data_IF_013338907479
#
_entry.id   IF_013338907479
#
_cell.length_a   1.000
_cell.length_b   1.000
_cell.length_c   1.000
_cell.angle_alpha   90.00
_cell.angle_beta   90.00
_cell.angle_gamma   90.00
#
_symmetry.space_group_name_H-M   'P 1'
#
loop_
_entity.id
_entity.type
_entity.pdbx_description
1 polymer ?
#
# COMPACT_ATOMS: atom_id res chain seq x y z
N UNK A 1 1.10 -7.90 12.73
CA UNK A 1 1.71 -9.29 12.36
C UNK A 1 2.20 -9.22 10.61
N UNK A 2 3.51 -8.69 10.43
CA UNK A 2 3.34 -8.06 8.82
C UNK A 2 5.25 -7.94 9.40
N UNK A 3 6.35 -9.36 8.82
CA UNK A 3 6.97 -9.67 9.27
C UNK A 3 6.73 -9.80 10.87
N UNK A 4 6.20 -9.18 11.56
CA UNK A 4 5.73 -10.18 12.71
C UNK A 4 4.38 -11.26 12.09
N UNK A 5 4.13 -11.48 11.18
CA UNK A 5 3.13 -12.37 10.70
C UNK A 5 4.10 -14.40 10.33
N UNK A 6 5.28 -13.81 10.58
CA UNK A 6 5.72 -15.36 10.97
C UNK A 6 6.95 -15.47 9.97
N UNK A 7 7.35 -14.80 8.60
CA UNK A 7 7.91 -15.15 7.85
C UNK A 7 9.17 -13.36 7.41
N UNK A 8 10.23 -13.44 7.97
CA UNK A 8 10.82 -12.33 7.46
C UNK A 8 11.58 -12.51 6.02
N UNK A 9 10.67 -11.83 4.92
CA UNK A 9 11.78 -11.51 3.70
C UNK A 9 11.88 -10.42 3.15
N UNK A 10 13.14 -10.09 2.65
CA UNK A 10 12.86 -9.13 1.19
C UNK A 10 11.80 -8.53 1.31
N UNK A 11 10.59 -8.76 0.69
CA UNK A 11 9.34 -8.69 0.15
C UNK A 11 8.76 -7.91 1.42
N UNK A 12 8.39 -8.81 2.08
CA UNK A 12 7.96 -8.46 3.77
C UNK A 12 8.31 -6.96 4.27
N UNK A 13 9.41 -6.96 4.50
CA UNK A 13 10.38 -6.10 5.05
C UNK A 13 10.27 -4.77 4.00
N UNK A 14 10.06 -5.02 2.69
CA UNK A 14 10.15 -3.97 2.16
C UNK A 14 8.46 -3.20 1.77
N UNK A 15 7.28 -3.79 1.50
CA UNK A 15 6.48 -3.90 2.28
C UNK A 15 5.82 -2.98 3.28
N UNK A 16 6.12 -3.52 4.46
CA UNK A 16 6.39 -2.88 5.66
C UNK A 16 6.95 -1.12 5.55
N UNK A 17 7.99 -0.96 5.20
CA UNK A 17 8.69 0.11 5.12
C UNK A 17 7.74 1.18 4.57
N UNK A 18 7.18 0.72 3.30
CA UNK A 18 6.55 1.60 2.49
C UNK A 18 4.84 1.65 2.85
N UNK A 19 4.36 0.76 3.76
CA UNK A 19 3.41 1.04 4.35
C UNK A 19 3.31 1.30 5.86
N UNK A 20 4.36 1.20 6.68
CA UNK A 20 4.17 1.80 8.04
C UNK A 20 5.49 2.45 8.43
N UNK A 21 6.58 2.77 7.49
CA UNK A 21 7.31 3.89 7.52
C UNK A 21 6.64 5.35 7.76
N UNK A 22 7.53 6.46 8.36
CA UNK A 22 6.82 7.26 8.56
C UNK A 22 6.90 8.24 7.02
N UNK A 23 5.52 8.74 6.86
CA UNK A 23 5.42 9.54 5.59
C UNK A 23 5.59 10.77 6.33
N UNK A 24 6.60 11.48 6.54
CA UNK A 24 6.66 13.00 6.43
C UNK A 24 6.22 13.90 4.97
N UNK A 25 7.11 13.06 4.08
CA UNK A 25 7.07 13.44 2.09
C UNK A 25 6.86 12.48 1.91
N UNK A 26 6.40 12.75 0.58
CA UNK A 26 6.54 11.37 -0.43
C UNK A 26 7.97 10.77 -1.12
N UNK A 27 9.04 11.25 -0.51
CA UNK A 27 10.37 11.08 -1.20
C UNK A 27 10.77 9.92 -0.39
N UNK A 28 9.90 8.48 0.09
CA UNK A 28 10.06 7.50 0.45
C UNK A 28 9.56 7.11 -0.57
N UNK A 29 8.50 7.14 -1.21
CA UNK A 29 7.78 6.15 -2.55
C UNK A 29 9.14 6.61 -3.23
N UNK A 30 9.12 7.60 -4.26
CA UNK A 30 9.45 8.04 -5.39
C UNK A 30 11.41 7.48 -4.83
N UNK A 31 11.77 7.62 -3.90
CA UNK A 31 12.98 6.58 -3.67
C UNK A 31 13.61 5.44 -3.54
N UNK A 32 11.98 4.80 -3.05
CA UNK A 32 11.87 3.20 -2.90
C UNK A 32 11.81 2.43 -4.73
N UNK A 33 10.94 3.29 -5.00
CA UNK A 33 10.55 3.22 -6.87
C UNK A 33 11.67 3.55 -7.33
N UNK A 34 12.77 4.33 -7.22
CA UNK A 34 14.39 4.67 -8.21
C UNK A 34 15.22 3.60 -7.48
N UNK A 35 15.59 3.20 -6.13
CA UNK A 35 15.83 1.88 -6.24
C UNK A 35 15.59 1.00 -6.71
N UNK A 36 14.45 0.61 -6.70
CA UNK A 36 13.87 -0.86 -7.25
C UNK A 36 13.86 -0.71 -9.22
N UNK A 37 14.33 0.37 -9.55
CA UNK A 37 14.58 0.69 -10.82
C UNK A 37 16.00 0.34 -11.22
N UNK A 38 16.94 1.30 -10.46
CA UNK A 38 18.13 0.85 -11.01
C UNK A 38 18.94 -0.28 -9.87
N UNK A 39 18.36 -1.36 -9.15
CA UNK A 39 18.75 -2.55 -8.52
C UNK A 39 18.29 -3.66 -9.73
N UNK A 40 17.50 -3.58 -10.33
CA UNK A 40 16.88 -4.12 -11.62
C UNK A 40 18.03 -4.00 -12.79
N UNK A 41 18.74 -3.22 -12.69
CA UNK A 41 20.08 -3.33 -13.60
C UNK A 41 21.15 -4.06 -13.30
N UNK A 42 20.81 -4.97 -12.60
CA UNK A 42 21.78 -5.96 -11.55
C UNK A 42 23.18 -5.26 -10.79
N UNK A 43 23.48 -3.45 -10.93
CA UNK A 43 24.28 -3.11 -10.03
C UNK A 43 24.47 -2.90 -8.73
N UNK A 44 25.85 -3.21 -7.64
CA UNK A 44 25.91 -3.39 -6.87
C UNK A 44 26.40 -1.92 -6.11
N UNK A 45 26.08 -0.84 -7.17
CA UNK A 45 26.57 0.33 -6.38
C UNK A 45 26.05 1.36 -7.62
N UNK A 46 25.43 2.31 -6.83
CA UNK A 46 24.83 3.60 -7.42
C UNK A 46 25.23 4.82 -6.99
N UNK A 47 26.02 5.76 -7.67
CA UNK A 47 25.97 7.25 -7.23
C UNK A 47 24.60 8.17 -7.20
N UNK A 48 25.02 8.88 -6.91
CA UNK A 48 23.66 10.07 -6.10
C UNK A 48 23.41 10.79 -7.58
N UNK A 49 24.16 10.95 -8.39
CA UNK A 49 24.27 11.47 -9.85
C UNK A 49 23.23 10.54 -10.88
N UNK A 50 23.58 9.40 -10.61
CA UNK A 50 22.56 8.18 -11.03
C UNK A 50 21.44 7.88 -10.57
N UNK A 51 21.33 8.10 -9.55
CA UNK A 51 19.78 7.71 -8.92
C UNK A 51 18.99 8.66 -8.83
N UNK A 52 19.49 9.95 -8.98
CA UNK A 52 19.30 11.69 -8.97
C UNK A 52 18.12 11.79 -10.25
N UNK A 53 18.17 11.18 -11.38
CA UNK A 53 17.19 11.19 -12.31
C UNK A 53 15.86 10.71 -12.21
N UNK A 54 15.86 9.53 -11.99
CA UNK A 54 14.82 8.64 -12.12
C UNK A 54 14.07 8.95 -10.79
N UNK A 55 14.99 9.36 -9.56
CA UNK A 55 13.98 9.70 -8.39
C UNK A 55 13.31 11.41 -8.49
N UNK A 56 13.64 12.18 -9.16
CA UNK A 56 13.58 14.02 -9.54
C UNK A 56 12.07 13.67 -10.38
N UNK A 57 12.22 12.52 -11.22
CA UNK A 57 10.83 12.69 -12.50
C UNK A 57 9.82 11.97 -11.78
N UNK A 58 10.11 11.16 -11.04
CA UNK A 58 8.88 10.80 -10.25
C UNK A 58 8.25 11.92 -8.95
N UNK A 59 8.89 12.58 -8.55
CA UNK A 59 8.55 13.71 -8.06
C UNK A 59 7.54 14.63 -8.55
N UNK A 60 8.18 14.81 -10.05
CA UNK A 60 8.22 16.00 -10.56
C UNK A 60 6.76 15.92 -11.17
N UNK A 61 6.67 14.44 -12.07
CA UNK A 61 5.49 13.75 -12.29
C UNK A 61 4.41 13.72 -10.88
N UNK A 62 4.65 13.55 -9.95
CA UNK A 62 3.71 13.49 -8.86
C UNK A 62 3.09 14.62 -8.37
N UNK A 63 4.02 15.95 -8.48
CA UNK A 63 3.45 17.60 -8.34
C UNK A 63 2.93 17.98 -9.12
N UNK A 64 3.16 17.25 -10.80
CA UNK A 64 1.79 17.69 -11.53
C UNK A 64 0.29 17.37 -11.30
N UNK A 65 0.35 16.02 -10.88
CA UNK A 65 -0.63 15.48 -10.17
C UNK A 65 -1.32 15.83 -9.04
N UNK A 66 -0.72 16.44 -8.20
CA UNK A 66 -0.85 16.62 -6.77
C UNK A 66 0.10 17.70 -6.04
N UNK A 67 -0.38 18.95 -6.00
CA UNK A 67 0.83 20.02 -5.47
C UNK A 67 1.87 20.02 -3.84
N UNK A 68 0.88 18.84 -3.31
CA UNK A 68 1.27 18.74 -1.49
C UNK A 68 2.29 16.94 -1.73
N UNK A 69 3.55 17.54 -1.43
CA UNK A 69 3.91 16.42 -1.42
C UNK A 69 4.84 15.81 -0.11
N UNK A 70 4.19 16.96 0.78
CA UNK A 70 5.03 17.34 1.84
C UNK A 70 4.06 17.58 3.25
N UNK A 71 4.75 17.38 4.73
CA UNK A 71 3.76 18.26 5.41
C UNK A 71 4.40 19.16 6.30
N UNK A 72 5.88 19.65 5.33
CA UNK A 72 6.88 20.70 5.44
C UNK A 72 5.80 21.74 4.83
N UNK A 73 5.88 23.04 5.12
CA UNK A 73 5.58 24.00 4.36
C UNK A 73 5.90 24.65 3.50
N UNK A 74 7.43 24.38 3.39
CA UNK A 74 8.69 24.87 2.38
C UNK A 74 9.69 23.54 2.23
N UNK A 75 10.21 23.46 0.74
CA UNK A 75 11.06 22.27 0.50
C UNK A 75 11.92 22.74 -0.31
N UNK A 76 12.97 23.22 -0.59
CA UNK A 76 13.63 23.72 -1.49
C UNK A 76 13.75 22.91 -2.47
N UNK A 77 13.92 21.86 -2.63
CA UNK A 77 13.68 20.47 -3.33
C UNK A 77 12.59 20.53 -4.19
N UNK A 78 11.56 20.40 -3.52
CA UNK A 78 10.30 20.59 -3.67
C UNK A 78 9.93 21.77 -4.85
N UNK A 79 10.35 22.70 -4.57
CA UNK A 79 10.58 24.50 -5.32
C UNK A 79 11.52 24.16 -6.41
N UNK A 80 12.78 23.39 -6.56
CA UNK A 80 12.47 23.38 -7.77
C UNK A 80 12.49 22.35 -8.92
N UNK A 81 11.36 21.07 -8.44
CA UNK A 81 10.77 20.40 -8.88
C UNK A 81 9.78 20.99 -9.78
N UNK A 82 9.16 21.84 -8.94
CA UNK A 82 7.71 23.01 -9.55
C UNK A 82 8.30 23.98 -10.28
N UNK A 83 9.99 24.94 -10.32
CA UNK A 83 10.39 25.34 -11.60
C UNK A 83 10.68 24.67 -12.92
N UNK A 84 11.13 22.90 -12.37
CA UNK A 84 11.42 22.34 -14.08
C UNK A 84 9.44 21.58 -14.30
N UNK A 85 8.76 22.07 -13.84
CA UNK A 85 7.65 21.43 -14.14
C UNK A 85 7.02 22.59 -14.64
N UNK A 86 7.44 24.05 -14.38
CA UNK A 86 7.15 25.13 -14.81
C UNK A 86 7.93 25.71 -16.45
N UNK A 87 9.20 25.22 -16.34
CA UNK A 87 9.98 25.56 -17.79
C UNK A 87 11.00 26.12 -17.07
N UNK A 88 10.75 26.71 -16.06
CA UNK A 88 11.92 27.51 -15.15
C UNK A 88 13.40 27.70 -14.71
N UNK A 89 13.25 26.31 -15.01
CA UNK A 89 14.54 25.53 -14.59
C UNK A 89 15.03 23.74 -15.61
N UNK A 90 16.12 24.31 -15.94
CA UNK A 90 16.53 23.06 -17.00
C UNK A 90 16.76 21.58 -16.14
N UNK A 91 16.62 20.77 -17.29
CA UNK A 91 17.14 19.20 -16.73
C UNK A 91 18.08 19.23 -16.13
N UNK A 92 19.52 19.25 -16.25
CA UNK A 92 20.51 19.44 -15.85
C UNK A 92 20.39 20.25 -14.63
N UNK A 93 19.88 21.16 -14.16
CA UNK A 93 20.19 22.09 -13.04
C UNK A 93 18.88 21.55 -12.14
N UNK A 94 17.97 20.63 -12.41
CA UNK A 94 17.39 19.48 -11.86
C UNK A 94 17.75 18.55 -11.17
N UNK A 95 18.66 17.92 -12.13
CA UNK A 95 19.39 16.83 -11.32
C UNK A 95 20.45 16.98 -10.60
N UNK A 96 21.07 18.11 -10.82
CA UNK A 96 22.23 18.90 -9.74
C UNK A 96 21.37 19.07 -8.14
N UNK A 97 20.53 19.66 -8.42
CA UNK A 97 19.45 19.95 -7.23
C UNK A 97 19.53 19.12 -6.35
N UNK A 98 18.73 18.07 -7.26
CA UNK A 98 18.48 16.85 -6.59
C UNK A 98 19.73 15.72 -6.01
N UNK A 99 20.56 16.10 -6.47
CA UNK A 99 21.93 15.27 -5.78
C UNK A 99 22.40 16.31 -4.22
N UNK A 100 22.00 18.01 -4.40
CA UNK A 100 22.44 18.61 -3.58
C UNK A 100 21.37 18.45 -1.88
N UNK A 101 20.12 18.47 -2.29
CA UNK A 101 18.84 18.26 -1.63
C UNK A 101 18.08 17.23 -1.36
N UNK A 102 17.85 16.62 -2.59
CA UNK A 102 17.12 15.61 -2.75
C UNK A 102 17.24 14.01 -1.47
N UNK A 103 18.12 14.05 -1.16
CA UNK A 103 18.48 12.72 -0.48
C UNK A 103 18.95 13.10 0.96
N UNK A 104 18.76 14.04 1.55
CA UNK A 104 19.64 14.85 2.86
C UNK A 104 18.80 13.66 3.79
N UNK A 105 17.77 13.59 3.10
CA UNK A 105 17.30 12.94 4.68
C UNK A 105 16.73 11.60 4.41
N UNK A 106 16.01 11.05 2.92
CA UNK A 106 14.87 10.25 2.98
C UNK A 106 16.41 8.46 3.30
N UNK A 107 17.61 8.74 2.54
CA UNK A 107 18.43 7.67 2.76
C UNK A 107 18.41 7.12 4.39
N UNK A 108 18.64 8.09 4.71
CA UNK A 108 18.90 7.83 6.57
C UNK A 108 17.24 7.78 6.97
N UNK A 109 16.39 7.85 6.64
CA UNK A 109 14.67 7.57 7.23
C UNK A 109 14.34 5.90 6.52
N UNK A 110 14.46 6.00 5.08
CA UNK A 110 13.83 4.45 4.50
C UNK A 110 14.20 3.50 5.21
N UNK A 111 15.17 3.10 5.79
CA UNK A 111 14.92 2.09 6.22
C UNK A 111 14.59 1.75 7.84
N UNK A 112 14.19 3.02 7.98
CA UNK A 112 13.56 2.72 9.34
C UNK A 112 12.01 2.30 9.67
N UNK A 113 11.65 1.70 10.52
CA UNK A 113 9.91 1.17 11.02
C UNK A 113 9.84 1.42 12.76
N UNK A 114 8.67 2.17 12.96
CA UNK A 114 8.79 2.69 14.30
C UNK A 114 9.87 3.62 15.10
N UNK A 115 10.69 4.29 14.38
CA UNK A 115 11.89 4.58 14.77
C UNK A 115 13.41 4.09 14.81
N UNK A 116 13.07 2.48 14.67
CA UNK A 116 14.22 1.49 14.74
C UNK A 116 14.83 1.19 13.00
N UNK A 117 16.04 0.50 13.00
CA UNK A 117 16.10 -0.07 12.13
C UNK A 117 15.22 -1.39 11.31
N UNK A 118 14.92 -1.50 10.33
CA UNK A 118 14.38 -2.57 9.87
C UNK A 118 15.20 -3.76 10.04
N UNK A 119 14.61 -4.91 9.87
CA UNK A 119 15.39 -6.37 10.14
C UNK A 119 16.44 -6.81 9.25
N UNK A 120 16.20 -6.11 7.80
CA UNK A 120 17.03 -6.22 6.53
C UNK A 120 16.86 -4.74 6.14
N UNK A 121 18.94 -4.50 5.28
CA UNK A 121 18.86 -3.34 4.99
C UNK A 121 19.04 -4.25 3.45
N UNK A 122 18.95 -2.89 2.38
CA UNK A 122 18.38 -2.95 1.07
C UNK A 122 19.92 -2.27 0.12
N UNK A 123 20.60 -1.45 1.30
CA UNK A 123 22.21 -0.92 0.64
C UNK A 123 22.45 -0.61 1.99
N UNK A 124 23.56 0.37 2.04
CA UNK A 124 24.58 0.32 2.68
C UNK A 124 25.34 1.77 2.29
N UNK A 125 25.18 2.92 3.34
CA UNK A 125 25.12 4.54 3.11
C UNK A 125 26.73 4.74 2.71
N UNK A 126 27.14 5.25 1.39
CA UNK A 126 28.38 5.46 1.36
C UNK A 126 29.11 6.74 1.05
N UNK A 127 27.71 7.67 0.63
CA UNK A 127 27.94 9.20 0.64
C UNK A 127 28.89 10.15 1.27
N UNK A 128 29.76 9.30 2.30
CA UNK A 128 30.71 10.54 3.01
C UNK A 128 32.00 9.66 2.88
N UNK A 129 32.47 8.19 2.47
CA UNK A 129 33.12 7.24 2.75
C UNK A 129 34.19 6.62 1.17
N UNK A 130 33.03 7.26 0.04
CA UNK A 130 34.03 6.38 -1.34
C UNK A 130 34.30 7.69 -2.14
N UNK A 131 35.28 7.61 -2.99
CA UNK A 131 35.52 8.43 -4.05
C UNK A 131 34.26 8.77 -5.05
N UNK A 132 33.20 7.78 -5.07
CA UNK A 132 32.03 7.92 -5.94
C UNK A 132 31.26 7.67 -4.78
N UNK A 133 30.37 8.93 -4.34
CA UNK A 133 29.46 8.98 -3.06
C UNK A 133 28.11 8.26 -3.50
N UNK A 134 27.61 7.95 -2.79
CA UNK A 134 26.65 6.62 -2.85
C UNK A 134 25.78 5.62 -2.41
N UNK A 135 25.56 4.66 -3.11
CA UNK A 135 24.60 3.76 -1.93
C UNK A 135 25.29 2.33 -2.35
N UNK A 136 25.81 1.11 -1.89
CA UNK A 136 26.12 0.05 -1.93
C UNK A 136 24.86 -0.57 -1.87
N UNK A 137 24.52 -1.60 -3.16
CA UNK A 137 22.73 -2.36 -3.14
C UNK A 137 23.62 -3.85 -2.51
N UNK A 138 22.51 -3.80 -1.30
CA UNK A 138 22.50 -5.73 -1.53
C UNK A 138 21.76 -6.17 -1.92
N UNK A 139 21.85 -7.50 -1.52
CA UNK A 139 21.73 -8.76 -2.63
C UNK A 139 20.11 -8.93 -2.58
N UNK A 140 19.91 -8.54 -1.11
CA UNK A 140 18.33 -8.20 -0.81
C UNK A 140 17.07 -7.34 -2.06
N UNK A 141 18.13 -6.57 -2.29
CA UNK A 141 17.19 -5.46 -3.23
C UNK A 141 17.56 -6.07 -4.56
N UNK A 142 18.72 -6.46 -4.35
CA UNK A 142 18.80 -6.99 -6.14
C UNK A 142 17.71 -8.66 -6.20
N UNK A 143 17.77 -9.57 -5.47
CA UNK A 143 16.41 -10.12 -5.50
C UNK A 143 15.27 -9.54 -5.44
N UNK A 144 14.92 -8.85 -4.68
CA UNK A 144 13.77 -8.16 -4.76
C UNK A 144 13.53 -7.85 -6.06
N UNK A 145 14.46 -6.97 -6.61
CA UNK A 145 13.95 -6.36 -7.85
C UNK A 145 14.07 -7.33 -9.16
N UNK A 146 14.47 -8.51 -8.99
CA UNK A 146 14.44 -9.66 -10.20
C UNK A 146 13.18 -10.62 -9.95
N UNK A 147 12.58 -10.24 -8.77
CA UNK A 147 11.39 -11.44 -7.95
C UNK A 147 10.46 -11.35 -8.79
N UNK A 148 9.43 -11.87 -8.85
CA UNK A 148 8.10 -12.51 -9.68
C UNK A 148 6.92 -11.13 -9.11
N UNK A 149 7.36 -10.82 -7.46
CA UNK A 149 6.72 -10.01 -7.14
C UNK A 149 7.06 -8.43 -7.52
N UNK A 150 8.32 -7.71 -7.97
CA UNK A 150 9.05 -6.52 -8.40
C UNK A 150 7.76 -5.82 -9.05
N UNK A 151 7.05 -6.13 -10.23
CA UNK A 151 5.77 -5.15 -10.10
C UNK A 151 4.60 -5.24 -10.02
N UNK A 152 4.49 -6.09 -8.73
CA UNK A 152 3.54 -5.88 -7.28
C UNK A 152 3.79 -4.95 -6.39
N UNK A 153 5.06 -4.91 -6.08
CA UNK A 153 5.56 -3.82 -5.51
C UNK A 153 5.95 -2.35 -5.81
N UNK A 154 6.22 -2.25 -7.54
CA UNK A 154 5.78 -1.42 -7.86
C UNK A 154 4.23 -0.14 -7.70
N UNK A 155 3.54 -1.28 -7.79
CA UNK A 155 1.91 -0.60 -8.12
C UNK A 155 1.53 -0.70 -7.10
N UNK A 156 2.08 -1.67 -5.72
CA UNK A 156 1.88 -1.27 -4.46
C UNK A 156 2.34 -0.08 -3.67
N UNK A 157 3.59 0.32 -4.01
CA UNK A 157 4.20 1.76 -3.79
C UNK A 157 3.34 3.02 -4.62
N UNK A 158 2.74 2.89 -5.85
CA UNK A 158 2.23 3.69 -6.34
C UNK A 158 0.74 3.66 -5.68
N UNK A 159 -0.07 3.06 -5.52
CA UNK A 159 -1.24 2.57 -4.70
C UNK A 159 -1.21 3.30 -3.18
N UNK A 160 0.00 3.34 -2.73
CA UNK A 160 0.05 3.75 -1.34
C UNK A 160 0.49 5.36 -1.33
N UNK A 161 1.30 5.91 -2.72
CA UNK A 161 1.66 7.50 -2.68
C UNK A 161 0.07 7.84 -2.91
N UNK A 162 -0.26 7.46 -3.92
CA UNK A 162 -1.66 8.24 -4.55
C UNK A 162 -2.93 8.14 -3.09
N UNK A 163 -3.22 7.51 -2.07
CA UNK A 163 -3.32 7.46 -0.79
C UNK A 163 -2.84 8.51 0.25
N UNK A 164 -1.61 8.49 0.52
CA UNK A 164 -1.51 9.93 1.05
C UNK A 164 -1.45 11.27 0.27
N UNK A 165 -1.39 11.07 -0.95
CA UNK A 165 -1.55 12.42 -1.30
C UNK A 165 -2.99 12.88 -1.31
N UNK A 166 -3.91 11.82 -1.27
CA UNK A 166 -5.25 12.15 -1.18
C UNK A 166 -5.67 12.65 0.09
N UNK A 167 -5.33 12.10 1.29
CA UNK A 167 -5.75 12.22 2.29
C UNK A 167 -4.83 13.93 2.31
N UNK A 168 -3.53 13.96 2.37
CA UNK A 168 -3.49 15.80 2.54
C UNK A 168 -3.85 16.56 1.95
N UNK A 169 -4.44 15.95 0.94
CA UNK A 169 -5.03 17.27 -0.29
C UNK A 169 -6.48 17.23 0.46
N UNK A 170 -7.14 16.32 1.07
CA UNK A 170 -8.36 16.28 1.06
C UNK A 170 -9.09 16.71 2.28
N UNK A 171 -7.99 16.63 3.66
CA UNK A 171 -8.25 16.48 4.83
C UNK A 171 -9.07 14.98 5.21
N UNK A 172 -8.81 14.66 4.89
CA UNK A 172 -9.43 13.00 5.06
C UNK A 172 -9.17 12.66 7.03
N UNK A 173 -7.52 13.14 7.20
CA UNK A 173 -7.27 13.00 8.59
C UNK A 173 -7.88 13.28 9.63
N UNK A 174 -8.61 14.24 9.32
CA UNK A 174 -9.63 15.48 10.36
C UNK A 174 -10.80 15.08 10.91
N UNK A 175 -10.93 13.63 10.14
CA UNK A 175 -12.30 13.69 10.54
C UNK A 175 -14.47 13.61 10.19
N UNK A 176 -15.14 13.22 10.42
CA UNK A 176 -16.12 12.68 10.28
C UNK A 176 -17.23 13.68 9.34
N UNK A 177 -16.61 15.08 9.05
CA UNK A 177 -17.60 15.34 7.40
C UNK A 177 -16.69 15.79 6.65
N UNK A 178 -15.52 14.86 6.22
CA UNK A 178 -14.41 15.27 5.31
C UNK A 178 -15.15 14.26 4.20
N UNK A 179 -14.73 14.94 3.19
CA UNK A 179 -15.04 13.53 1.58
C UNK A 179 -14.43 12.07 2.27
N UNK A 180 -15.48 11.18 1.53
CA UNK A 180 -15.16 9.27 1.82
C UNK A 180 -14.53 8.85 1.07
N UNK A 181 -13.82 8.19 1.29
CA UNK A 181 -13.11 6.92 0.42
C UNK A 181 -14.26 5.83 0.14
N UNK A 182 -14.60 5.88 -0.61
CA UNK A 182 -15.39 4.65 -1.40
C UNK A 182 -14.85 3.36 -2.65
N UNK A 183 -15.33 2.02 -1.74
CA UNK A 183 -15.00 1.28 -3.18
C UNK A 183 -16.04 1.38 -4.48
N UNK A 184 -15.65 2.10 -5.07
CA UNK A 184 -16.58 1.46 -6.89
C UNK A 184 -15.70 0.05 -7.63
N UNK A 185 -17.14 -0.51 -7.40
CA UNK A 185 -17.04 -2.11 -8.27
C UNK A 185 -16.64 -2.06 -9.67
N UNK A 186 -17.40 -1.11 -10.55
CA UNK A 186 -17.25 -1.30 -11.85
C UNK A 186 -15.90 -0.90 -11.65
N UNK A 187 -15.39 -0.25 -11.41
CA UNK A 187 -13.63 0.59 -11.79
C UNK A 187 -12.75 -0.39 -11.18
N UNK A 188 -13.13 -1.33 -10.01
CA UNK A 188 -12.48 -1.93 -9.46
C UNK A 188 -11.33 -1.07 -8.20
N UNK A 189 -11.99 0.30 -7.99
CA UNK A 189 -11.29 1.40 -7.60
C UNK A 189 -12.09 1.78 -6.29
N UNK A 190 -10.84 2.13 -5.77
CA UNK A 190 -11.12 3.73 -4.12
C UNK A 190 -10.92 4.70 -5.41
N UNK A 191 -12.50 5.23 -4.60
CA UNK A 191 -12.43 6.57 -5.16
C UNK A 191 -13.15 7.67 -4.02
N UNK A 192 -12.42 8.56 -4.19
CA UNK A 192 -12.78 9.66 -3.32
C UNK A 192 -14.34 10.52 -4.06
N UNK A 193 -15.51 10.24 -2.67
CA UNK A 193 -16.47 10.79 -2.88
C UNK A 193 -16.89 12.30 -1.91
N UNK A 194 -17.06 13.37 -2.83
CA UNK A 194 -17.49 13.96 -1.83
C UNK A 194 -19.16 14.98 -2.65
N UNK A 195 -19.44 15.85 -1.46
CA UNK A 195 -20.68 16.77 -2.38
C UNK A 195 -20.86 16.68 -3.96
N UNK A 196 -19.84 17.47 -4.37
CA UNK A 196 -19.58 18.10 -5.38
C UNK A 196 -18.68 16.99 -7.05
N UNK A 197 -18.23 16.38 -6.01
CA UNK A 197 -17.12 15.31 -7.23
C UNK A 197 -16.69 14.00 -7.04
N UNK A 198 -16.36 12.95 -7.94
CA UNK A 198 -16.17 11.53 -7.33
C UNK A 198 -14.48 11.62 -8.18
N UNK A 199 -13.77 11.44 -7.60
CA UNK A 199 -12.27 11.29 -8.00
C UNK A 199 -11.73 9.75 -8.07
N UNK A 200 -11.12 9.21 -9.16
CA UNK A 200 -10.47 7.55 -9.26
C UNK A 200 -9.24 7.95 -8.08
N UNK A 201 -8.66 7.37 -7.28
CA UNK A 201 -7.61 7.44 -6.34
C UNK A 201 -6.74 6.58 -7.16
N UNK A 202 -7.51 5.02 -6.59
CA UNK A 202 -6.23 4.08 -7.19
C UNK A 202 -6.64 2.53 -7.31
N UNK A 203 -6.21 1.52 -7.82
CA UNK A 203 -6.92 0.41 -8.03
C UNK A 203 -6.84 -0.53 -6.44
N UNK A 204 -7.89 -1.20 -6.54
CA UNK A 204 -8.31 -2.08 -5.13
C UNK A 204 -7.07 -2.83 -5.26
N UNK A 205 -7.01 -3.62 -5.89
CA UNK A 205 -5.85 -4.55 -5.96
C UNK A 205 -4.39 -4.21 -5.25
N UNK A 206 -3.41 -3.17 -6.03
CA UNK A 206 -3.19 -2.74 -5.77
C UNK A 206 -2.37 -1.77 -4.16
N UNK A 207 -3.70 -1.67 -3.95
CA UNK A 207 -4.15 -0.84 -2.46
C UNK A 207 -4.27 -1.87 -1.73
N UNK A 208 -4.91 -2.83 -1.97
CA UNK A 208 -4.94 -4.27 -0.38
C UNK A 208 -3.57 -5.09 -0.79
N UNK A 209 -2.94 -5.16 -1.73
CA UNK A 209 -1.93 -6.48 -2.10
C UNK A 209 -0.76 -6.45 -1.05
N UNK A 210 -0.59 -5.30 -0.76
CA UNK A 210 0.67 -5.19 0.69
C UNK A 210 0.16 -5.50 1.97
N UNK A 211 -1.14 -5.12 2.32
CA UNK A 211 -1.23 -5.81 3.47
C UNK A 211 -1.64 -7.50 3.14
N UNK A 212 -1.81 -8.20 2.55
CA UNK A 212 -1.80 -9.03 1.82
C UNK A 212 -0.68 -10.07 1.60
N UNK A 213 0.49 -9.17 1.68
CA UNK A 213 2.21 -9.98 1.04
C UNK A 213 2.10 -10.63 -0.35
N UNK A 214 1.09 -9.82 -1.17
CA UNK A 214 0.84 -10.87 -2.31
C UNK A 214 0.40 -11.95 -2.49
N UNK A 215 -0.08 -12.17 -1.37
CA UNK A 215 -0.78 -13.58 -1.43
C UNK A 215 -2.50 -13.49 -0.82
N UNK A 216 -3.24 -14.38 -1.49
CA UNK A 216 -4.22 -15.07 -1.44
C UNK A 216 -5.24 -15.04 -0.03
N UNK A 217 -5.68 -14.76 0.62
CA UNK A 217 -6.25 -14.13 1.72
C UNK A 217 -7.04 -15.49 2.61
N UNK A 218 -6.91 -16.26 1.79
CA UNK A 218 -7.74 -17.46 1.90
C UNK A 218 -6.52 -18.77 2.23
N UNK A 219 -5.97 -19.45 0.98
CA UNK A 219 -5.38 -20.61 0.55
C UNK A 219 -3.34 -19.61 1.47
N UNK A 220 -3.33 -18.31 1.34
CA UNK A 220 -1.97 -17.79 1.60
C UNK A 220 -0.87 -18.14 0.46
N UNK A 221 -1.45 -18.29 -0.63
CA UNK A 221 -0.33 -18.77 -1.87
C UNK A 221 -0.34 -17.50 -2.64
N UNK A 222 1.16 -17.11 -2.82
CA UNK A 222 1.51 -16.22 -3.40
C UNK A 222 0.51 -15.78 -5.34
N UNK A 223 -0.10 -14.62 -5.36
CA UNK A 223 -0.61 -14.53 -6.31
C UNK A 223 0.10 -13.72 -7.64
N UNK A 224 0.01 -13.79 -8.80
CA UNK A 224 1.20 -12.86 -9.59
C UNK A 224 -0.27 -12.21 -10.52
N UNK A 225 0.03 -10.78 -11.09
CA UNK A 225 -0.82 -10.43 -11.80
C UNK A 225 -0.50 -10.87 -13.37
N UNK A 226 -0.82 -11.92 -13.28
CA UNK A 226 -0.75 -13.05 -14.62
C UNK A 226 -2.89 -12.33 -15.60
N UNK A 227 -2.47 -11.85 -16.66
CA UNK A 227 -3.39 -11.36 -17.34
C UNK A 227 -4.34 -12.48 -16.70
N UNK A 228 -5.64 -12.43 -17.11
CA UNK A 228 -6.96 -13.68 -16.17
C UNK A 228 -6.76 -14.46 -15.26
N UNK A 229 -5.55 -14.49 -14.47
CA UNK A 229 -5.62 -15.33 -13.22
C UNK A 229 -5.26 -14.68 -11.93
N UNK A 230 -5.16 -13.50 -12.14
CA UNK A 230 -4.81 -12.46 -11.34
C UNK A 230 -5.91 -11.90 -9.46
N UNK A 231 -5.04 -11.27 -8.80
CA UNK A 231 -5.71 -11.37 -7.56
C UNK A 231 -7.45 -10.91 -7.90
N UNK A 232 -8.54 -11.61 -7.31
CA UNK A 232 -10.05 -11.29 -7.41
C UNK A 232 -10.12 -10.42 -6.02
N UNK A 233 -10.69 -9.11 -6.21
CA UNK A 233 -11.46 -8.43 -4.92
C UNK A 233 -12.59 -9.20 -4.54
N UNK A 234 -12.68 -9.95 -3.64
CA UNK A 234 -13.54 -10.65 -2.94
C UNK A 234 -14.48 -9.99 -1.82
N UNK A 235 -15.67 -10.22 -1.76
CA UNK A 235 -16.39 -9.46 -0.21
C UNK A 235 -16.45 -10.63 0.41
N UNK A 236 -15.83 -10.76 2.04
CA UNK A 236 -15.89 -11.38 3.22
C UNK A 236 -17.22 -12.39 3.06
N UNK A 237 -17.87 -11.13 3.35
CA UNK A 237 -19.32 -11.70 3.98
C UNK A 237 -20.19 -11.09 2.02
N UNK A 238 -20.52 -12.14 2.01
CA UNK A 238 -21.02 -12.28 0.17
C UNK A 238 -22.02 -11.29 -0.08
N UNK A 239 -21.98 -10.57 -1.33
CA UNK A 239 -23.07 -9.29 -1.32
C UNK A 239 -24.66 -10.55 -1.53
N UNK A 240 -24.72 -11.65 -1.60
CA UNK A 240 -26.10 -12.25 -1.91
C UNK A 240 -26.73 -12.07 0.04
N UNK A 241 -25.90 -11.48 0.93
CA UNK A 241 -26.69 -10.69 1.92
C UNK A 241 -27.56 -10.02 1.68
N UNK A 242 -27.45 -8.83 0.59
CA UNK A 242 -28.15 -8.04 -0.07
C UNK A 242 -29.57 -8.19 -0.44
N UNK A 243 -29.60 -9.66 -1.16
CA UNK A 243 -31.09 -9.73 -1.77
C UNK A 243 -31.73 -10.87 -0.25
N UNK A 244 -31.25 -10.37 0.92
CA UNK A 244 -32.48 -11.52 1.67
C UNK A 244 -32.34 -9.51 3.05
N UNK A 245 -33.14 -10.12 3.91
CA UNK A 245 -33.38 -8.83 5.00
C UNK A 245 -32.07 -8.61 5.77
N UNK A 246 -30.73 -7.98 5.06
CA UNK A 246 -29.80 -7.89 5.58
C UNK A 246 -30.14 -6.44 6.34
N UNK A 247 -29.81 -6.44 7.15
CA UNK A 247 -29.63 -4.94 8.41
C UNK A 247 -28.50 -4.64 8.93
N UNK A 248 -27.70 -5.54 8.42
CA UNK A 248 -25.90 -5.06 8.95
C UNK A 248 -25.67 -3.90 8.22
N UNK A 249 -23.94 -3.79 8.23
CA UNK A 249 -23.12 -3.18 7.81
C UNK A 249 -23.07 -3.41 6.52
N UNK A 250 -22.43 -2.33 5.76
CA UNK A 250 -22.48 -2.21 4.52
C UNK A 250 -21.67 -3.26 3.75
N UNK A 251 -21.61 -4.15 3.06
CA UNK A 251 -20.78 -5.23 3.00
C UNK A 251 -19.93 -4.80 1.51
N UNK A 252 -20.22 -3.65 0.73
CA UNK A 252 -19.46 -3.35 -0.30
C UNK A 252 -18.52 -2.87 0.30
N UNK A 253 -18.17 -2.14 1.85
CA UNK A 253 -16.90 -1.38 1.96
C UNK A 253 -16.12 -1.81 2.32
N UNK A 254 -14.83 -1.50 2.31
CA UNK A 254 -13.25 -1.90 2.77
C UNK A 254 -13.27 -2.69 3.35
N UNK A 255 -13.33 -2.58 4.75
CA UNK A 255 -13.46 -3.92 5.63
C UNK A 255 -13.90 -4.73 5.63
N UNK A 256 -14.35 -5.10 4.30
CA UNK A 256 -15.17 -6.54 4.01
C UNK A 256 -14.42 -7.22 2.47
N UNK A 257 -13.62 -6.56 2.00
CA UNK A 257 -13.09 -6.53 0.65
C UNK A 257 -11.67 -6.93 0.69
N UNK A 258 -11.17 -8.16 0.62
CA UNK A 258 -9.87 -9.43 0.32
C UNK A 258 -9.41 -9.65 -1.04
N UNK A 259 -8.46 -10.05 -1.31
CA UNK A 259 -7.90 -10.58 -2.38
C UNK A 259 -8.05 -11.73 -2.71
N UNK A 260 -8.32 -12.44 -3.65
CA UNK A 260 -8.36 -13.96 -3.44
C UNK A 260 -7.86 -14.47 -4.76
N UNK A 261 -7.38 -16.07 -4.98
CA UNK A 261 -6.68 -16.22 -5.94
C UNK A 261 -8.56 -16.92 -6.49
N UNK A 262 -8.34 -17.67 -8.16
CA UNK A 262 -9.53 -18.00 -8.73
C UNK A 262 -10.54 -19.28 -8.07
N UNK A 263 -9.34 -20.15 -7.43
CA UNK A 263 -9.75 -21.07 -6.80
C UNK A 263 -10.59 -21.14 -5.51
N UNK A 264 -9.93 -20.26 -4.88
CA UNK A 264 -10.54 -20.13 -3.36
C UNK A 264 -11.88 -19.22 -3.66
N UNK A 265 -12.05 -18.39 -4.49
CA UNK A 265 -12.87 -17.36 -4.88
C UNK A 265 -14.32 -18.20 -5.36
N UNK A 266 -14.17 -18.98 -6.44
CA UNK A 266 -15.18 -20.24 -6.99
C UNK A 266 -15.22 -20.86 -5.92
N UNK A 267 -14.60 -21.90 -4.85
CA UNK A 267 -14.99 -22.66 -3.54
C UNK A 267 -15.46 -21.85 -2.87
N UNK A 268 -15.38 -20.83 -2.70
CA UNK A 268 -16.13 -19.88 -1.45
C UNK A 268 -17.69 -19.54 -1.95
N UNK A 269 -17.89 -19.03 -3.22
CA UNK A 269 -19.15 -18.51 -3.75
C UNK A 269 -19.67 -17.30 -2.64
N UNK A 270 -20.79 -17.52 -3.20
CA UNK A 270 -22.08 -16.89 -2.03
C UNK A 270 -22.12 -16.93 -0.32
N UNK A 271 -20.87 -17.85 0.04
CA UNK A 271 -20.86 -18.72 1.60
C UNK A 271 -20.00 -17.45 2.50
N UNK A 272 -20.12 -17.17 3.55
CA UNK A 272 -19.07 -16.61 4.54
C UNK A 272 -17.85 -18.18 4.64
N UNK A 273 -16.75 -17.42 5.34
CA UNK A 273 -15.72 -18.49 5.66
C UNK A 273 -16.03 -18.57 7.00
N UNK A 274 -15.68 -20.19 7.36
CA UNK A 274 -15.48 -20.77 8.40
C UNK A 274 -15.29 -19.16 9.59
N UNK A 275 -15.69 -19.37 10.76
CA UNK A 275 -15.74 -18.08 11.55
C UNK A 275 -14.25 -18.43 12.52
N UNK A 276 -13.32 -19.32 12.13
CA UNK A 276 -11.95 -19.80 12.74
C UNK A 276 -10.67 -18.99 11.51
N UNK A 277 -11.34 -18.64 10.32
CA UNK A 277 -11.08 -17.74 9.64
C UNK A 277 -11.08 -16.04 9.88
N UNK A 278 -12.34 -15.72 10.85
CA UNK A 278 -12.36 -14.55 10.95
C UNK A 278 -11.42 -13.57 11.42
N UNK A 279 -10.87 -14.31 12.72
CA UNK A 279 -9.74 -13.54 13.76
C UNK A 279 -8.22 -12.82 12.12
N UNK A 280 -8.15 -13.56 10.94
CA UNK A 280 -7.05 -12.72 10.24
C UNK A 280 -8.23 -11.55 9.67
N UNK A 281 -9.08 -11.80 9.01
CA UNK A 281 -10.12 -10.31 8.70
C UNK A 281 -9.59 -9.35 9.66
N UNK A 282 -9.72 -9.59 10.64
CA UNK A 282 -9.79 -8.78 12.07
C UNK A 282 -8.04 -7.71 11.93
N UNK A 283 -7.28 -9.14 12.31
CA UNK A 283 -5.65 -8.75 12.02
C UNK A 283 -5.62 -7.68 10.76
N UNK A 284 -6.11 -7.98 9.40
CA UNK A 284 -5.94 -7.37 8.36
C UNK A 284 -6.16 -6.07 8.58
N UNK A 285 -7.80 -5.83 8.84
CA UNK A 285 -8.16 -4.51 8.83
C UNK A 285 -8.03 -3.47 9.97
N UNK A 286 -7.16 -4.35 11.29
CA UNK A 286 -6.32 -3.31 12.24
C UNK A 286 -4.98 -3.47 11.78
N UNK A 287 -4.30 -3.76 11.07
CA UNK A 287 -2.92 -3.38 10.18
C UNK A 287 -2.80 -2.42 9.18
N UNK A 288 -4.80 -2.19 8.48
CA UNK A 288 -4.97 -1.10 7.58
C UNK A 288 -4.94 0.00 8.51
N UNK A 289 -5.23 -0.33 9.13
CA UNK A 289 -5.72 0.99 10.45
C UNK A 289 -4.17 1.62 10.92
N UNK A 290 -3.16 0.50 11.59
CA UNK A 290 -1.86 0.93 11.68
C UNK A 290 -0.93 1.45 10.92
N UNK A 291 -1.33 1.27 9.54
CA UNK A 291 -0.70 2.14 8.73
C UNK A 291 -0.78 3.47 8.87
N UNK A 292 -1.43 4.00 9.36
CA UNK A 292 -1.52 5.89 9.61
C UNK A 292 -2.26 6.82 8.27
N UNK A 293 -2.60 6.49 7.53
CA UNK A 293 -2.96 7.31 6.37
C UNK A 293 -4.74 6.83 5.86
N UNK A 294 -5.15 7.19 5.00
CA UNK A 294 -6.64 7.25 5.02
C UNK A 294 -7.70 6.27 5.26
N UNK A 295 -6.76 5.15 4.75
CA UNK A 295 -7.75 3.86 4.93
C UNK A 295 -8.25 3.49 6.44
N UNK A 296 -7.16 4.35 7.39
CA UNK A 296 -7.31 4.61 8.65
C UNK A 296 -9.04 5.26 9.30
N UNK A 297 -9.12 6.16 8.89
CA UNK A 297 -9.99 6.99 9.16
C UNK A 297 -11.05 6.35 8.68
N UNK A 298 -11.32 6.02 7.32
CA UNK A 298 -12.40 5.06 6.95
C UNK A 298 -12.62 3.71 7.65
N UNK A 299 -11.81 2.76 7.92
CA UNK A 299 -11.86 2.14 8.58
C UNK A 299 -12.27 2.63 10.20
N UNK A 300 -12.26 3.30 10.61
CA UNK A 300 -12.26 3.64 12.22
C UNK A 300 -14.09 3.69 12.21
N UNK A 301 -14.28 4.70 10.88
CA UNK A 301 -15.49 5.25 11.03
C UNK A 301 -16.69 3.86 10.59
N UNK A 302 -16.28 3.15 9.77
CA UNK A 302 -16.69 1.69 8.98
C UNK A 302 -17.17 0.79 10.44
N UNK A 303 -16.01 0.57 11.07
CA UNK A 303 -16.10 -0.24 12.03
C UNK A 303 -15.91 -0.06 13.56
N UNK A 304 -15.35 0.87 14.09
CA UNK A 304 -15.22 1.24 15.15
C UNK A 304 -13.85 1.76 15.41
N UNK A 305 -13.34 2.97 16.46
CA UNK A 305 -12.40 3.69 16.79
C UNK A 305 -11.66 2.84 17.64
N UNK A 306 -11.72 1.62 18.16
CA UNK A 306 -11.39 1.30 19.18
C UNK A 306 -11.39 -0.54 19.01
N UNK A 307 -10.14 -0.58 18.79
CA UNK A 307 -10.05 -2.52 18.57
C UNK A 307 -11.05 -3.63 19.31
N UNK A 308 -11.56 -3.08 20.48
CA UNK A 308 -12.82 -3.78 21.21
C UNK A 308 -13.78 -3.62 20.00
N UNK A 309 -14.42 -1.98 20.01
CA UNK A 309 -15.64 -1.63 18.47
C UNK A 309 -15.34 -2.34 17.76
N UNK A 310 -14.23 -2.71 17.19
CA UNK A 310 -14.21 -3.31 15.90
C UNK A 310 -14.51 -4.71 16.13
N UNK A 311 -14.00 -5.46 17.14
CA UNK A 311 -14.34 -7.25 17.23
C UNK A 311 -15.80 -7.05 17.61
N UNK A 312 -16.24 -6.25 18.06
CA UNK A 312 -18.04 -6.30 18.29
C UNK A 312 -18.74 -6.49 17.41
N UNK A 313 -18.02 -5.04 16.46
CA UNK A 313 -18.50 -5.26 14.85
C UNK A 313 -18.71 -6.30 14.08
N UNK A 314 -17.20 -6.93 14.05
CA UNK A 314 -16.81 -7.58 13.03
C UNK A 314 -17.60 -9.31 13.86
N UNK A 315 -17.86 -9.25 14.88
CA UNK A 315 -18.62 -10.12 15.48
C UNK A 315 -20.37 -10.18 15.20
N UNK A 316 -20.90 -8.99 15.18
CA UNK A 316 -22.10 -8.64 14.63
C UNK A 316 -22.76 -8.99 13.18
N UNK A 317 -21.40 -8.39 12.46
CA UNK A 317 -21.70 -8.80 11.12
C UNK A 317 -21.89 -10.00 10.54
N UNK A 318 -21.09 -11.16 11.40
CA UNK A 318 -20.58 -12.24 10.91
C UNK A 318 -21.68 -12.99 11.37
N UNK A 319 -22.12 -13.11 12.68
CA UNK A 319 -23.80 -13.68 13.49
C UNK A 319 -24.48 -13.29 12.57
N UNK A 320 -24.94 -11.93 11.96
CA UNK A 320 -25.96 -11.77 11.37
C UNK A 320 -26.01 -12.54 10.04
N UNK A 321 -24.89 -12.43 9.44
CA UNK A 321 -24.31 -13.36 8.03
C UNK A 321 -25.46 -14.83 7.67
N UNK A 322 -24.48 -15.24 9.12
CA UNK A 322 -24.50 -16.88 8.92
C UNK A 322 -25.67 -16.89 9.68
N UNK A 323 -26.62 -16.57 9.95
CA UNK A 323 -28.15 -16.58 10.26
C UNK A 323 -28.86 -16.35 8.86
N UNK A 324 -28.43 -15.64 7.87
CA UNK A 324 -29.10 -15.32 7.06
C UNK A 324 -28.74 -16.68 5.58
N UNK A 325 -27.27 -17.00 5.79
CA UNK A 325 -26.56 -17.63 4.72
C UNK A 325 -26.85 -19.24 5.12
N UNK A 326 -27.04 -19.80 3.89
CA UNK A 326 -27.60 -21.70 4.53
C UNK A 326 -26.33 -22.23 4.98
N UNK A 327 -25.14 -21.81 4.71
CA UNK A 327 -24.28 -22.95 4.95
C UNK A 327 -22.53 -21.53 5.15
N UNK A 328 -21.37 -22.09 5.55
CA UNK A 328 -20.33 -21.77 5.73
C UNK A 328 -19.43 -21.84 4.80
N UNK A 329 -18.13 -21.61 3.96
CA UNK A 329 -17.03 -22.46 3.85
C UNK A 329 -15.79 -22.17 4.40
N UNK A 330 -15.13 -23.76 4.75
CA UNK A 330 -13.62 -23.56 5.13
C UNK A 330 -12.82 -23.29 4.22
N UNK A 331 -11.84 -22.29 4.76
CA UNK A 331 -11.06 -22.12 3.64
C UNK A 331 -10.03 -23.45 3.70
N UNK A 332 -9.27 -23.18 2.47
CA UNK A 332 -8.12 -24.24 2.82
C UNK A 332 -7.12 -24.10 3.74
N UNK A 333 -5.97 -25.28 3.90
CA UNK A 333 -4.85 -24.81 5.30
C UNK A 333 -3.89 -24.49 3.90
N UNK A 334 -3.34 -23.57 4.38
CA UNK A 334 -1.92 -22.82 3.77
C UNK A 334 -1.06 -24.08 3.55
N UNK A 335 -0.76 -24.25 2.12
CA UNK A 335 0.13 -25.59 1.02
C UNK A 335 -0.49 -27.07 1.26
N UNK A 336 -1.81 -27.03 0.91
CA UNK A 336 -2.73 -27.88 0.94
C UNK A 336 -3.89 -27.66 -0.19
N UNK A 337 -2.85 -28.14 -1.92
CA UNK A 337 -4.69 -27.87 -2.94
C UNK A 337 -4.34 -29.56 -2.78
N UNK A 338 -5.70 -29.63 -2.50
CA UNK A 338 -6.32 -30.88 -3.37
C UNK A 338 -6.47 -31.14 -4.37
#
# INVERSE_FOLDING_TARGET
>A
MDYRRGVVTGESVWRAIVLYGANSATYKFAFGAALLEVAATGRNHVTLEELAPPYAALLCEALQRQPRQGTAARSRFLDACRAFNTGELDRDTLHRRTVQLGFSNVIDAFPKLGGDQAPLSFYEDERKNSAAPGLVLRDELLELAASVQAQDLGAETAARWRLVETAWATGISDGVLGPSLDYDRDQQALVLQSKQRRQNVTGVVPALSGYQDGRCAYCNELMTQTVGTGPIVEHVLPYKLLTRVWDGPNVDAIWNLVLACWFCNSAKRDRAPHETWMPWLEVRNNDLIESRHPLREVLMAQTGATAAERHEFLKRAYRRATELLPAVWTPPIAGYRA
#
